data_IF_229107769802
#
_entry.id   IF_229107769802
#
_cell.length_a   1.000
_cell.length_b   1.000
_cell.length_c   1.000
_cell.angle_alpha   90.00
_cell.angle_beta   90.00
_cell.angle_gamma   90.00
#
_symmetry.space_group_name_H-M   'P 1'
#
loop_
_entity.id
_entity.type
_entity.pdbx_description
1 polymer ?
#
# COMPACT_ATOMS: atom_id res chain seq x y z
N UNK A 1 27.76 27.85 3.01
CA UNK A 1 27.55 26.52 4.01
C UNK A 1 25.94 26.07 3.24
N UNK A 2 25.74 24.78 2.98
CA UNK A 2 24.81 24.30 2.65
C UNK A 2 23.99 23.84 3.45
N UNK A 3 22.82 24.99 4.03
CA UNK A 3 21.91 24.36 4.65
C UNK A 3 20.92 24.09 4.52
N UNK A 4 20.58 22.75 4.42
CA UNK A 4 19.03 22.39 4.06
C UNK A 4 17.85 22.93 4.86
N UNK A 5 17.04 23.61 4.06
CA UNK A 5 15.46 23.42 4.68
C UNK A 5 14.87 22.78 4.89
N UNK A 6 14.20 22.55 6.14
CA UNK A 6 13.27 21.48 6.03
C UNK A 6 12.27 21.23 5.20
N UNK A 7 11.67 22.26 4.38
CA UNK A 7 10.90 21.89 2.87
C UNK A 7 11.80 21.01 1.85
N UNK A 8 13.02 21.55 1.46
CA UNK A 8 13.70 20.81 0.73
C UNK A 8 14.24 19.21 1.25
N UNK A 9 14.01 19.34 2.19
CA UNK A 9 14.07 17.71 2.90
C UNK A 9 12.78 16.89 2.44
N UNK A 10 11.51 17.16 2.74
CA UNK A 10 10.53 16.73 2.81
C UNK A 10 10.24 16.76 1.05
N UNK A 11 10.20 18.01 0.15
CA UNK A 11 10.37 17.84 -1.30
C UNK A 11 11.04 16.70 -1.97
N UNK A 12 11.86 16.65 -1.63
CA UNK A 12 12.89 15.65 -2.02
C UNK A 12 12.28 14.30 -1.63
N UNK A 13 12.26 13.69 -0.69
CA UNK A 13 11.93 12.85 -0.19
C UNK A 13 10.31 12.56 -0.74
N UNK A 14 9.04 13.39 -0.88
CA UNK A 14 7.79 13.74 -1.97
C UNK A 14 8.67 13.44 -3.21
N UNK A 15 9.25 14.20 -3.96
CA UNK A 15 9.79 13.69 -5.30
C UNK A 15 10.25 12.26 -5.61
N UNK A 16 11.10 11.71 -4.55
CA UNK A 16 11.11 10.17 -4.66
C UNK A 16 9.90 9.08 -4.56
N UNK A 17 9.52 9.29 -3.30
CA UNK A 17 7.68 9.18 -3.05
C UNK A 17 6.56 8.90 -4.65
N UNK A 18 6.80 10.14 -4.75
CA UNK A 18 6.00 10.44 -6.50
C UNK A 18 6.62 9.72 -7.79
N UNK A 19 7.51 9.10 -7.81
CA UNK A 19 8.32 9.22 -9.01
C UNK A 19 8.39 7.36 -8.58
N UNK A 20 8.19 6.86 -7.34
CA UNK A 20 7.66 5.39 -6.81
C UNK A 20 5.85 4.84 -7.11
N UNK A 21 5.38 6.01 -7.01
CA UNK A 21 3.94 5.80 -7.36
C UNK A 21 3.88 6.28 -8.73
N UNK A 22 4.34 6.85 -9.75
CA UNK A 22 4.22 7.11 -11.18
C UNK A 22 4.69 6.00 -11.49
N UNK A 23 5.71 5.28 -11.33
CA UNK A 23 6.49 4.29 -12.03
C UNK A 23 5.70 2.62 -11.27
N UNK A 24 5.36 2.52 -10.53
CA UNK A 24 4.92 1.01 -9.54
C UNK A 24 3.23 1.58 -9.52
N UNK A 25 2.71 2.63 -9.92
CA UNK A 25 1.10 2.31 -9.36
C UNK A 25 0.72 2.65 -7.86
N UNK A 26 -0.34 2.42 -8.09
CA UNK A 26 -1.13 2.35 -6.58
C UNK A 26 -0.60 1.58 -5.27
N UNK A 27 0.02 1.86 -4.35
CA UNK A 27 0.74 1.29 -3.22
C UNK A 27 0.48 1.53 -2.26
N UNK A 28 0.83 0.85 -1.52
CA UNK A 28 0.13 0.98 0.03
C UNK A 28 1.71 1.12 1.20
N UNK A 29 1.83 1.92 1.95
CA UNK A 29 3.35 1.94 3.00
C UNK A 29 4.01 1.29 2.71
N UNK A 30 4.03 -0.33 3.32
CA UNK A 30 4.75 -1.51 3.43
C UNK A 30 5.61 -1.52 1.60
N UNK A 31 4.48 -1.12 1.04
CA UNK A 31 5.42 -1.31 -0.65
C UNK A 31 6.38 -0.25 -0.30
N UNK A 32 5.70 1.23 -0.30
CA UNK A 32 6.34 2.46 -0.73
C UNK A 32 7.66 2.63 0.10
N UNK A 33 7.67 2.08 1.41
CA UNK A 33 8.97 2.05 2.15
C UNK A 33 10.01 1.00 1.78
N UNK A 34 9.47 0.39 1.03
CA UNK A 34 10.35 -0.74 0.51
C UNK A 34 10.66 -0.10 -1.19
N UNK A 35 10.10 0.55 -1.80
CA UNK A 35 10.70 0.96 -3.24
C UNK A 35 11.34 2.24 -2.93
N UNK A 36 11.11 2.96 -1.72
CA UNK A 36 12.09 4.23 -1.78
C UNK A 36 12.91 4.36 -0.78
N UNK A 37 13.10 3.33 -0.10
CA UNK A 37 14.29 3.17 0.90
C UNK A 37 14.45 3.91 2.33
N UNK A 38 13.04 5.06 1.85
CA UNK A 38 12.70 5.78 3.12
C UNK A 38 12.12 4.63 4.26
N UNK A 39 12.68 6.05 5.37
CA UNK A 39 11.83 5.73 6.41
C UNK A 39 10.00 5.48 6.31
N UNK A 40 9.97 5.06 7.59
CA UNK A 40 7.94 5.26 7.45
C UNK A 40 7.28 6.39 7.76
N UNK A 41 8.80 7.25 8.52
CA UNK A 41 7.96 8.73 9.03
C UNK A 41 8.14 9.85 7.94
N UNK A 42 9.54 9.35 6.91
CA UNK A 42 9.99 10.28 5.72
C UNK A 42 8.99 9.83 4.92
N UNK A 43 8.27 8.34 4.34
CA UNK A 43 7.43 8.73 3.73
C UNK A 43 5.99 9.16 3.96
N UNK A 44 5.60 8.82 5.31
CA UNK A 44 4.25 9.79 5.47
C UNK A 44 4.38 11.47 5.83
N UNK A 45 5.96 11.93 5.61
CA UNK A 45 5.87 13.73 5.61
C UNK A 45 5.73 13.52 4.24
N UNK A 46 6.95 13.02 3.05
CA UNK A 46 6.53 13.17 1.80
C UNK A 46 4.98 13.27 0.92
N UNK A 47 3.99 11.81 1.82
CA UNK A 47 2.78 11.69 1.26
C UNK A 47 1.96 12.83 1.55
N UNK A 48 2.29 13.46 3.08
CA UNK A 48 1.95 15.05 3.53
C UNK A 48 1.96 16.13 2.88
N UNK A 49 3.27 15.81 2.15
CA UNK A 49 3.75 17.13 0.93
C UNK A 49 3.38 17.00 -0.51
N UNK A 50 2.88 15.88 -0.90
CA UNK A 50 2.13 15.36 -1.83
C UNK A 50 0.46 15.87 -1.56
N UNK A 51 0.08 15.57 -0.32
CA UNK A 51 -1.30 16.07 0.04
C UNK A 51 -1.27 17.65 -0.21
N UNK A 52 -0.94 18.46 0.22
CA UNK A 52 -0.15 19.74 0.10
C UNK A 52 -1.01 19.81 -1.05
N UNK A 53 -0.27 19.77 -2.14
CA UNK A 53 0.01 19.80 -3.36
C UNK A 53 -1.75 18.67 -4.45
N UNK A 54 -2.44 18.79 -3.33
CA UNK A 54 -3.73 17.80 -3.74
C UNK A 54 -2.95 17.00 -5.39
N UNK A 55 -1.95 16.64 -5.27
CA UNK A 55 -1.78 15.58 -6.49
C UNK A 55 -1.97 14.06 -5.90
N UNK A 56 -2.17 13.58 -5.01
CA UNK A 56 -2.47 12.24 -4.53
C UNK A 56 -3.85 12.32 -3.72
N UNK A 57 -3.73 10.23 -3.83
CA UNK A 57 -5.94 10.15 -3.83
C UNK A 57 -5.40 9.26 -2.73
N UNK A 58 -6.13 8.79 -2.01
CA UNK A 58 -5.98 7.64 -0.75
C UNK A 58 -7.72 7.32 -0.63
N UNK A 59 -7.16 6.06 -0.67
CA UNK A 59 -8.33 4.77 -0.90
C UNK A 59 -8.51 3.56 0.28
N UNK A 60 -9.03 3.53 1.28
CA UNK A 60 -9.09 2.10 1.93
C UNK A 60 -9.49 1.09 1.24
N UNK A 61 -8.51 -0.06 1.50
CA UNK A 61 -8.73 -1.47 0.94
C UNK A 61 -8.20 -2.05 2.38
N UNK A 62 -9.94 -2.48 2.43
CA UNK A 62 -10.10 -3.01 4.20
C UNK A 62 -9.32 -2.27 5.15
N UNK A 63 -8.45 -3.12 5.71
CA UNK A 63 -7.54 -2.76 6.78
C UNK A 63 -6.03 -2.04 6.39
N UNK A 64 -5.94 -1.55 4.89
CA UNK A 64 -4.85 -1.34 4.46
C UNK A 64 -5.45 -0.03 3.82
N UNK A 65 -4.15 1.00 3.86
CA UNK A 65 -4.75 2.61 3.21
C UNK A 65 -3.75 2.12 1.73
N UNK A 66 -4.39 2.54 0.97
CA UNK A 66 -3.60 2.94 -0.99
C UNK A 66 -3.36 4.32 -1.20
N UNK A 67 -2.21 4.28 -1.38
CA UNK A 67 -2.39 6.11 -2.23
C UNK A 67 -1.95 5.62 -3.08
N UNK A 68 -2.23 7.10 -4.29
CA UNK A 68 -2.75 6.88 -6.06
C UNK A 68 -1.96 7.98 -6.25
N UNK A 69 -1.55 8.25 -7.15
CA UNK A 69 -1.13 10.18 -7.88
C UNK A 69 -2.57 10.02 -8.24
N UNK A 70 -3.02 11.40 -8.44
CA UNK A 70 -4.34 12.19 -9.07
C UNK A 70 -4.14 11.52 -10.21
N UNK A 71 -5.15 11.44 -11.47
CA UNK A 71 -5.29 11.17 -12.20
C UNK A 71 -5.39 12.45 -13.23
N UNK A 72 -4.17 13.25 -13.74
CA UNK A 72 -4.07 14.63 -14.10
C UNK A 72 -4.59 14.44 -15.34
N UNK A 73 -5.55 14.52 -16.23
CA UNK A 73 -5.72 14.49 -17.55
C UNK A 73 -4.50 15.07 -18.40
N UNK A 74 -3.58 14.55 -19.33
CA UNK A 74 -2.38 15.18 -20.12
C UNK A 74 -2.40 16.77 -20.68
N UNK A 75 -2.63 17.84 -19.62
CA UNK A 75 -2.84 19.02 -20.55
C UNK A 75 -1.67 19.90 -20.22
N UNK A 76 -0.63 20.40 -20.69
CA UNK A 76 0.02 21.61 -21.56
C UNK A 76 0.32 22.71 -20.43
N UNK A 77 1.17 22.36 -20.07
CA UNK A 77 2.14 23.63 -20.14
C UNK A 77 3.54 23.01 -20.96
N UNK A 78 3.31 23.43 -22.21
CA UNK A 78 4.72 23.82 -22.95
C UNK A 78 5.03 25.18 -23.12
N UNK A 79 5.52 25.72 -23.98
CA UNK A 79 6.80 26.80 -23.30
C UNK A 79 7.08 27.28 -21.90
N UNK A 80 8.20 27.96 -21.66
CA UNK A 80 9.46 27.70 -22.32
C UNK A 80 10.70 26.91 -22.08
N UNK A 81 11.91 26.93 -22.49
CA UNK A 81 12.83 26.21 -22.82
C UNK A 81 13.40 25.63 -21.68
N UNK A 82 13.52 24.39 -21.53
CA UNK A 82 15.21 23.71 -21.72
C UNK A 82 15.05 22.25 -21.79
N UNK A 83 16.09 22.32 -22.99
CA UNK A 83 16.16 21.20 -24.18
C UNK A 83 17.29 19.86 -23.62
N UNK A 84 16.49 18.54 -22.95
CA UNK A 84 17.26 17.43 -23.23
C UNK A 84 16.56 16.25 -23.15
N UNK A 85 17.31 15.29 -24.00
CA UNK A 85 16.99 14.41 -25.06
C UNK A 85 16.11 13.42 -24.43
N UNK A 86 15.01 12.94 -24.96
CA UNK A 86 14.42 11.78 -24.94
C UNK A 86 14.78 10.56 -25.46
N UNK A 87 14.85 9.26 -24.61
CA UNK A 87 14.57 8.22 -24.63
C UNK A 87 13.44 7.09 -24.51
N UNK A 88 13.28 6.20 -25.13
CA UNK A 88 11.55 5.86 -25.41
C UNK A 88 11.14 4.81 -24.11
N UNK A 89 10.00 5.02 -24.09
CA UNK A 89 8.48 4.39 -23.26
C UNK A 89 8.63 3.23 -23.93
N UNK A 90 8.40 1.65 -24.04
CA UNK A 90 8.10 0.97 -24.08
C UNK A 90 6.76 0.49 -23.78
N UNK A 91 5.39 1.34 -24.66
CA UNK A 91 3.85 0.72 -24.19
C UNK A 91 3.56 -0.35 -24.82
N UNK A 92 3.49 -1.41 -23.83
CA UNK A 92 2.76 -2.86 -23.89
C UNK A 92 1.01 -2.81 -24.34
N UNK A 93 0.72 -3.07 -25.35
CA UNK A 93 -0.86 -3.16 -25.88
C UNK A 93 -1.23 -4.19 -25.17
N UNK A 94 -2.48 -4.71 -24.82
CA UNK A 94 -3.38 -6.17 -24.63
C UNK A 94 -2.60 -6.77 -25.39
N UNK A 95 -2.74 -8.09 -25.14
CA UNK A 95 -3.45 -9.19 -25.33
C UNK A 95 -4.47 -9.73 -24.78
N UNK A 96 -5.98 -9.57 -25.11
CA UNK A 96 -6.94 -10.98 -24.62
C UNK A 96 -6.87 -12.02 -25.21
N UNK A 97 -6.69 -13.02 -24.04
CA UNK A 97 -7.15 -14.72 -24.47
C UNK A 97 -8.13 -15.26 -23.49
N UNK A 98 -8.89 -16.29 -24.36
CA UNK A 98 -9.70 -16.96 -23.41
C UNK A 98 -9.32 -18.49 -22.50
N UNK A 99 -10.20 -18.45 -21.63
CA UNK A 99 -10.41 -19.71 -20.83
C UNK A 99 -10.19 -20.98 -21.37
N UNK A 100 -10.07 -21.91 -19.99
CA UNK A 100 -11.22 -22.41 -19.89
C UNK A 100 -10.79 -22.87 -17.78
N UNK A 101 -12.45 -23.25 -18.03
CA UNK A 101 -12.97 -23.91 -16.89
C UNK A 101 -12.98 -25.25 -16.96
N UNK A 102 -12.70 -26.25 -15.89
CA UNK A 102 -13.57 -27.42 -15.76
C UNK A 102 -13.77 -27.57 -14.42
N UNK A 103 -14.77 -28.58 -14.08
CA UNK A 103 -15.34 -28.72 -13.08
C UNK A 103 -15.58 -30.54 -12.66
N UNK A 104 -15.54 -30.52 -11.29
CA UNK A 104 -15.94 -31.79 -10.88
C UNK A 104 -15.01 -32.32 -9.51
N UNK A 105 -15.39 -32.38 -8.32
CA UNK A 105 -16.58 -33.80 -7.96
C UNK A 105 -16.05 -35.29 -8.09
N UNK A 106 -15.66 -36.12 -7.06
CA UNK A 106 -16.63 -36.40 -6.70
C UNK A 106 -16.52 -36.82 -5.09
N UNK A 107 -17.23 -37.51 -4.05
CA UNK A 107 -17.57 -37.78 -3.15
C UNK A 107 -16.59 -38.71 -2.65
N UNK A 108 -17.08 -39.62 -1.27
CA UNK A 108 -17.04 -39.80 -0.26
C UNK A 108 -16.23 -40.07 1.13
N UNK A 109 -16.68 -40.12 2.37
CA UNK A 109 -17.90 -40.78 3.58
C UNK A 109 -17.47 -40.48 4.71
N UNK A 110 -18.27 -39.22 4.98
CA UNK A 110 -20.22 -40.27 6.26
C UNK A 110 -19.20 -41.15 7.53
N UNK A 111 -19.85 -40.79 8.40
CA UNK A 111 -19.17 -41.14 9.92
C UNK A 111 -19.65 -42.25 10.55
N UNK A 112 -19.71 -42.96 11.87
CA UNK A 112 -20.17 -42.11 13.25
C UNK A 112 -19.62 -41.83 14.57
N UNK A 113 -20.06 -41.52 15.10
CA UNK A 113 -20.48 -42.04 16.98
C UNK A 113 -19.37 -41.00 18.10
N UNK A 114 -20.56 -40.47 19.60
CA UNK A 114 -19.74 -40.45 20.88
C UNK A 114 -20.11 -41.82 21.20
N UNK A 115 -19.58 -41.66 22.82
CA UNK A 115 -18.97 -41.08 23.91
C UNK A 115 -17.89 -41.23 24.13
N UNK A 116 -17.11 -40.62 25.54
CA UNK A 116 -18.00 -39.92 26.74
C UNK A 116 -17.05 -38.79 27.37
N UNK A 117 -17.06 -38.11 28.71
CA UNK A 117 -17.15 -38.47 29.52
C UNK A 117 -17.55 -36.92 30.70
N UNK A 118 -17.26 -36.40 31.52
CA UNK A 118 -17.29 -35.71 32.54
C UNK A 118 -17.01 -35.40 33.83
N UNK A 119 -16.27 -35.32 34.79
CA UNK A 119 -16.60 -33.64 35.41
C UNK A 119 -14.96 -33.52 36.00
N UNK A 120 -15.45 -32.41 36.53
CA UNK A 120 -14.63 -31.39 37.74
C UNK A 120 -13.64 -30.26 37.73
N UNK A 121 -13.87 -29.72 37.87
CA UNK A 121 -12.92 -28.57 38.62
C UNK A 121 -11.70 -28.13 38.29
N UNK A 122 -11.02 -27.08 39.14
CA UNK A 122 -11.33 -25.97 39.90
C UNK A 122 -10.32 -24.55 39.73
N UNK A 123 -10.22 -23.73 40.12
CA UNK A 123 -11.27 -22.27 40.45
C UNK A 123 -10.38 -20.72 39.52
N UNK A 124 -11.63 -19.83 39.85
CA UNK A 124 -11.16 -18.48 39.51
C UNK A 124 -10.57 -17.58 40.58
N UNK A 125 -9.14 -17.10 39.90
CA UNK A 125 -8.07 -16.74 40.44
C UNK A 125 -7.89 -15.42 40.45
N UNK A 126 -9.07 -14.74 41.04
CA UNK A 126 -9.07 -13.14 40.77
C UNK A 126 -9.52 -12.05 42.29
N UNK A 127 -8.93 -13.18 42.86
CA UNK A 127 -9.45 -12.60 44.47
C UNK A 127 -8.93 -12.15 45.15
N UNK A 128 -7.31 -11.83 45.20
CA UNK A 128 -5.88 -11.24 45.16
C UNK A 128 -5.64 -9.84 45.59
N UNK A 129 -6.95 -9.24 44.90
CA UNK A 129 -6.35 -7.75 44.49
C UNK A 129 -7.12 -6.78 45.43
N UNK A 130 -7.60 -6.71 47.11
CA UNK A 130 -8.82 -6.02 47.62
C UNK A 130 -8.11 -6.53 48.98
N UNK A 131 -6.96 -6.23 49.74
CA UNK A 131 -6.68 -6.00 50.99
C UNK A 131 -5.18 -5.28 51.19
N UNK A 132 -5.16 -4.25 51.94
CA UNK A 132 -3.80 -3.66 52.36
C UNK A 132 -3.67 -2.40 51.06
#
# INVERSE_FOLDING_TARGET
>A
MNTSTIESLFGTNAGVVWRALNQNGPSNIRNLVKTTSLSREEVFGALGWLGRENKLVMAQKGRAMVFSLRGEEGGLIMDDEINIEHAPKPRSKHRKANQPKKNGMIRSVKSPAKPTESPAKEPDRMAEYLLH
#
